data_IF_008776623005
#
_entry.id   IF_008776623005
#
_cell.length_a   1.000
_cell.length_b   1.000
_cell.length_c   1.000
_cell.angle_alpha   90.00
_cell.angle_beta   90.00
_cell.angle_gamma   90.00
#
_symmetry.space_group_name_H-M   'P 1'
#
loop_
_entity.id
_entity.type
_entity.pdbx_description
1 polymer ?
#
# COMPACT_ATOMS: atom_id res chain seq x y z
N UNK A 1 -9.92 14.11 4.21
CA UNK A 1 -10.20 12.18 4.99
C UNK A 1 -9.65 11.67 5.43
N UNK A 2 -10.28 11.32 6.34
CA UNK A 2 -9.27 10.66 7.72
C UNK A 2 -8.70 8.70 7.24
N UNK A 3 -7.32 8.84 6.82
CA UNK A 3 -7.42 7.30 6.69
C UNK A 3 -6.80 7.05 7.88
N UNK A 4 -7.47 5.56 8.03
CA UNK A 4 -6.77 4.63 9.13
C UNK A 4 -5.48 4.69 9.40
N UNK A 5 -4.98 4.62 10.86
CA UNK A 5 -3.76 4.02 11.52
C UNK A 5 -3.55 2.42 11.47
N UNK A 6 -4.47 2.41 10.98
CA UNK A 6 -4.56 0.59 11.53
C UNK A 6 -4.41 0.19 10.12
N UNK A 7 -2.92 -0.51 10.17
CA UNK A 7 -1.89 -1.15 9.10
C UNK A 7 -2.74 -2.34 8.81
N UNK A 8 -3.57 -2.88 9.55
CA UNK A 8 -4.51 -4.40 9.21
C UNK A 8 -5.33 -4.13 7.94
N UNK A 9 -6.19 -3.50 7.67
CA UNK A 9 -7.16 -3.08 6.48
C UNK A 9 -6.18 -2.03 5.43
N UNK A 10 -6.70 -2.91 4.68
CA UNK A 10 -6.39 -2.65 3.46
C UNK A 10 -6.40 -1.02 3.15
N UNK A 11 -5.31 -0.53 2.73
CA UNK A 11 -5.04 0.70 2.49
C UNK A 11 -6.39 1.65 1.85
N UNK A 12 -6.54 2.57 2.35
CA UNK A 12 -8.08 3.76 2.17
C UNK A 12 -7.50 4.90 1.21
N UNK A 13 -6.18 4.76 1.06
CA UNK A 13 -5.56 6.13 0.62
C UNK A 13 -6.25 5.79 -1.06
N UNK A 14 -6.39 7.09 -1.83
CA UNK A 14 -6.95 7.38 -2.92
C UNK A 14 -5.38 7.55 -4.16
N UNK A 15 -4.57 7.44 -3.22
CA UNK A 15 -2.96 7.84 -3.67
C UNK A 15 -2.75 8.18 -5.16
N UNK A 16 -2.96 6.94 -5.45
CA UNK A 16 -3.52 6.86 -6.98
C UNK A 16 -3.79 7.93 -7.64
N UNK A 17 -4.76 8.59 -7.52
CA UNK A 17 -5.44 9.81 -8.34
C UNK A 17 -4.64 10.77 -7.71
N UNK A 18 -3.32 10.82 -7.57
CA UNK A 18 -2.70 12.26 -7.39
C UNK A 18 -1.50 12.25 -8.12
N UNK A 19 -1.15 11.02 -8.96
CA UNK A 19 0.02 10.81 -10.07
C UNK A 19 -0.71 11.53 -10.97
N UNK A 20 0.63 12.65 -11.55
CA UNK A 20 0.54 13.54 -12.51
C UNK A 20 -0.30 15.21 -11.65
N UNK A 21 -0.97 15.42 -10.64
CA UNK A 21 -0.99 16.31 -9.91
C UNK A 21 -0.15 17.07 -9.50
N UNK A 22 0.56 16.25 -8.50
CA UNK A 22 1.85 16.41 -7.61
C UNK A 22 3.27 16.15 -8.17
N UNK A 23 3.77 17.21 -7.73
CA UNK A 23 5.52 16.42 -8.17
C UNK A 23 6.00 15.46 -7.90
N UNK A 24 6.32 14.26 -8.96
CA UNK A 24 6.59 13.31 -8.75
C UNK A 24 7.55 12.76 -8.00
N UNK A 25 8.30 13.70 -7.52
CA UNK A 25 9.34 13.18 -6.68
C UNK A 25 9.07 12.89 -5.71
N UNK A 26 8.21 14.34 -4.89
CA UNK A 26 7.64 14.28 -3.73
C UNK A 26 6.65 13.00 -3.16
N UNK A 27 5.86 13.37 -4.51
CA UNK A 27 4.92 11.97 -4.06
C UNK A 27 5.01 10.74 -4.16
N UNK A 28 5.99 10.36 -4.54
CA UNK A 28 6.86 8.69 -5.13
C UNK A 28 7.43 8.07 -3.50
N UNK A 29 8.23 10.19 -2.61
CA UNK A 29 8.97 9.30 -1.77
C UNK A 29 7.86 9.50 -0.63
N UNK A 30 7.11 10.10 -0.37
CA UNK A 30 5.68 10.08 0.29
C UNK A 30 5.23 8.94 0.45
N UNK A 31 4.57 8.15 -0.61
CA UNK A 31 3.98 7.11 -0.69
C UNK A 31 4.91 5.72 0.09
N UNK A 32 6.04 5.85 -0.63
CA UNK A 32 7.48 5.18 -0.46
C UNK A 32 7.47 4.93 1.29
N UNK A 33 7.51 5.99 1.81
CA UNK A 33 7.63 5.85 3.73
C UNK A 33 6.23 5.45 3.61
N UNK A 34 4.80 5.73 3.11
CA UNK A 34 3.86 4.87 3.57
C UNK A 34 3.69 3.51 3.66
N UNK A 35 3.86 3.06 2.45
CA UNK A 35 3.92 1.89 2.43
C UNK A 35 4.92 1.04 2.83
N UNK A 36 5.87 1.84 3.11
CA UNK A 36 7.25 0.72 3.88
C UNK A 36 6.73 0.54 5.60
N UNK A 37 6.37 1.77 5.99
CA UNK A 37 5.47 1.92 7.55
C UNK A 37 4.77 0.72 7.67
N UNK A 38 3.14 0.89 6.10
CA UNK A 38 2.49 -0.41 7.08
C UNK A 38 2.93 -1.40 6.80
N UNK A 39 3.99 -1.83 5.52
CA UNK A 39 4.62 -3.49 5.37
C UNK A 39 5.47 -3.90 7.03
N UNK A 40 6.00 -2.68 7.41
CA UNK A 40 6.89 -2.81 8.20
C UNK A 40 6.25 -3.90 9.85
N UNK A 41 5.10 -2.65 10.23
CA UNK A 41 3.92 -2.70 11.07
C UNK A 41 3.31 -4.42 10.69
N UNK A 42 2.60 -4.92 9.38
CA UNK A 42 2.46 -5.84 9.38
C UNK A 42 3.46 -6.81 9.49
N UNK A 43 4.74 -7.04 9.31
CA UNK A 43 6.05 -7.85 9.52
C UNK A 43 6.17 -8.17 10.58
N UNK A 44 6.18 -6.78 11.44
CA UNK A 44 6.34 -6.82 13.25
C UNK A 44 5.45 -8.02 13.57
N UNK A 45 4.01 -7.79 13.48
CA UNK A 45 3.57 -8.78 13.67
C UNK A 45 3.31 -10.61 13.20
N UNK A 46 3.74 -10.04 12.01
CA UNK A 46 4.63 -11.90 11.96
C UNK A 46 5.84 -12.45 12.71
N UNK A 47 6.64 -11.48 12.84
CA UNK A 47 7.85 -11.99 13.53
C UNK A 47 7.70 -12.20 14.92
N UNK A 48 6.94 -10.87 15.36
CA UNK A 48 6.79 -11.39 17.06
C UNK A 48 6.01 -12.56 17.45
N UNK A 49 5.13 -13.49 16.64
CA UNK A 49 4.36 -14.23 17.63
C UNK A 49 4.78 -15.43 16.15
N UNK A 50 5.34 -15.87 15.75
CA UNK A 50 5.57 -16.74 14.68
C UNK A 50 6.11 -17.69 15.66
N UNK A 51 5.60 -18.95 16.20
CA UNK A 51 6.35 -20.20 16.36
C UNK A 51 7.05 -20.92 15.34
N UNK A 52 8.04 -21.48 15.48
CA UNK A 52 8.58 -23.04 14.89
C UNK A 52 7.41 -23.97 14.66
N UNK A 53 7.33 -24.31 12.92
CA UNK A 53 6.64 -25.34 12.73
C UNK A 53 5.07 -24.75 12.63
N UNK A 54 5.11 -23.76 11.44
CA UNK A 54 4.22 -23.32 10.75
C UNK A 54 4.20 -24.14 9.40
N UNK A 55 2.69 -24.42 9.50
CA UNK A 55 2.32 -24.41 7.85
C UNK A 55 2.65 -23.87 6.83
N UNK A 56 3.31 -24.35 5.56
CA UNK A 56 3.95 -23.72 4.28
C UNK A 56 3.37 -22.74 4.49
N UNK A 57 1.77 -22.78 3.93
CA UNK A 57 0.59 -22.15 3.47
C UNK A 57 0.75 -20.82 4.09
N UNK A 58 0.19 -21.11 5.07
CA UNK A 58 0.23 -20.12 5.99
C UNK A 58 1.22 -19.02 5.95
N UNK A 59 2.57 -19.31 5.73
CA UNK A 59 3.67 -18.37 6.04
C UNK A 59 3.59 -17.86 4.58
N UNK A 60 3.37 -18.21 3.85
CA UNK A 60 3.28 -17.75 2.35
C UNK A 60 2.02 -16.48 2.17
N UNK A 61 0.56 -17.13 2.86
CA UNK A 61 -0.50 -16.25 2.85
C UNK A 61 -0.18 -14.95 3.94
N UNK A 62 0.41 -14.93 5.06
CA UNK A 62 1.22 -13.90 5.93
C UNK A 62 1.81 -12.74 5.18
N UNK A 63 3.04 -13.53 4.55
CA UNK A 63 4.33 -12.51 3.83
C UNK A 63 3.39 -11.59 2.70
N UNK A 64 2.61 -12.38 1.51
CA UNK A 64 2.05 -11.90 0.55
C UNK A 64 0.93 -10.79 1.31
N UNK A 65 0.08 -10.88 2.23
CA UNK A 65 -0.52 -9.89 2.89
C UNK A 65 0.21 -8.85 3.43
N UNK A 66 1.17 -9.12 3.96
CA UNK A 66 2.25 -8.31 4.71
C UNK A 66 2.87 -6.96 3.95
N UNK A 67 3.43 -7.57 2.27
CA UNK A 67 3.81 -7.01 1.62
C UNK A 67 2.90 -6.13 0.39
N UNK A 68 1.65 -6.70 0.39
CA UNK A 68 0.38 -6.44 -0.71
C UNK A 68 0.16 -5.21 -0.97
N UNK A 69 0.42 -3.62 0.31
CA UNK A 69 0.36 -2.90 -0.22
C UNK A 69 1.66 -1.87 -0.92
N UNK A 70 2.46 -2.36 -0.53
CA UNK A 70 3.87 -2.10 -0.99
C UNK A 70 4.21 -2.75 -3.02
N UNK A 71 3.90 -4.01 -2.77
CA UNK A 71 3.81 -4.38 -4.29
C UNK A 71 2.63 -3.62 -4.87
N UNK A 72 1.59 -3.21 -4.40
CA UNK A 72 0.59 -2.47 -5.12
C UNK A 72 1.19 -1.42 -5.79
N UNK A 73 2.14 -0.25 -4.15
CA UNK A 73 2.20 1.05 -4.61
C UNK A 73 3.53 0.72 -5.55
N UNK A 74 4.50 -0.03 -5.62
CA UNK A 74 5.62 -0.48 -6.80
C UNK A 74 5.06 -0.66 -8.18
N UNK A 75 3.45 -1.08 -8.41
CA UNK A 75 2.91 -1.34 -9.49
C UNK A 75 2.70 0.19 -9.66
N UNK A 76 1.85 0.56 -9.11
CA UNK A 76 0.84 1.82 -9.28
C UNK A 76 1.99 3.19 -9.53
N UNK A 77 3.12 2.94 -9.05
CA UNK A 77 4.32 3.79 -9.78
C UNK A 77 5.24 3.48 -11.23
N UNK A 78 5.29 1.89 -11.23
CA UNK A 78 5.66 2.18 -12.50
C UNK A 78 4.64 2.20 -13.50
N UNK A 79 3.28 1.81 -13.19
CA UNK A 79 2.38 2.21 -14.06
C UNK A 79 2.10 3.97 -14.62
N UNK A 80 2.92 4.66 -13.74
CA UNK A 80 2.49 6.01 -13.84
C UNK A 80 1.17 7.02 -13.69
N UNK A 81 1.17 8.14 -14.46
CA UNK A 81 -0.01 8.69 -14.30
C UNK A 81 -1.05 8.19 -15.31
N UNK A 82 -2.49 8.25 -14.60
CA UNK A 82 -4.25 7.72 -15.36
C UNK A 82 -4.55 8.71 -15.94
N UNK A 83 -5.20 8.94 -16.77
CA UNK A 83 -6.20 9.30 -17.20
C UNK A 83 -7.44 9.75 -15.87
N UNK A 84 -7.52 11.52 -15.69
CA UNK A 84 -8.26 11.39 -14.37
C UNK A 84 -10.04 10.98 -15.05
N UNK A 85 -10.58 9.89 -14.62
CA UNK A 85 -12.19 10.31 -14.81
C UNK A 85 -12.72 11.31 -14.28
N UNK A 86 -12.82 12.80 -14.65
CA UNK A 86 -13.45 13.55 -14.84
C UNK A 86 -14.83 13.39 -14.18
N UNK A 87 -15.72 13.24 -12.62
CA UNK A 87 -17.09 13.03 -12.81
C UNK A 87 -17.82 14.46 -13.07
N UNK A 88 -17.05 15.45 -13.64
CA UNK A 88 -18.15 16.82 -13.77
C UNK A 88 -18.89 16.52 -14.89
N UNK A 89 -19.02 15.81 -16.10
CA UNK A 89 -19.83 15.35 -17.05
C UNK A 89 -21.39 15.16 -17.18
N UNK A 90 -21.75 14.93 -15.80
CA UNK A 90 -23.25 14.91 -15.91
C UNK A 90 -23.98 15.46 -14.37
N UNK A 91 -24.37 17.08 -14.92
CA UNK A 91 -25.32 17.60 -14.04
C UNK A 91 -26.67 17.62 -15.22
#
# INVERSE_FOLDING_TARGET
AYVSMNCLVDDQSRSRDLIGIDDPASLYTEWAKHASWRTQNRLKKIIDPMAFEQDPKQVLDKLESAAKDLLKTIDDMKAGPREAQHYEQQS
#
